data_IF_516735723893
#
_entry.id   IF_516735723893
#
_cell.length_a   1.000
_cell.length_b   1.000
_cell.length_c   1.000
_cell.angle_alpha   90.00
_cell.angle_beta   90.00
_cell.angle_gamma   90.00
#
_symmetry.space_group_name_H-M   'P 1'
#
loop_
_entity.id
_entity.type
_entity.pdbx_description
1 polymer ?
#
# COMPACT_ATOMS: atom_id res chain seq x y z
N UNK A 1 0.41 9.33 26.64
CA UNK A 1 -0.28 10.35 26.34
C UNK A 1 -1.14 9.71 27.47
N UNK A 2 -2.45 10.28 28.18
CA UNK A 2 -3.31 10.15 29.29
C UNK A 2 -4.82 10.53 28.74
N UNK A 3 -5.57 10.10 29.36
CA UNK A 3 -6.99 9.98 28.33
C UNK A 3 -7.66 11.37 28.99
N UNK A 4 -7.29 12.18 29.78
CA UNK A 4 -7.89 13.75 29.71
C UNK A 4 -6.88 14.46 28.94
N UNK A 5 -5.54 13.91 28.10
CA UNK A 5 -4.31 14.61 27.44
C UNK A 5 -5.03 14.74 25.94
N UNK A 6 -5.86 13.39 25.74
CA UNK A 6 -6.02 12.96 24.09
C UNK A 6 -6.66 14.11 23.78
N UNK A 7 -7.90 15.13 24.00
CA UNK A 7 -8.10 16.00 22.77
C UNK A 7 -6.99 16.97 22.45
N UNK A 8 -6.37 17.40 23.49
CA UNK A 8 -5.75 18.56 23.35
C UNK A 8 -4.20 17.60 22.58
N UNK A 9 -3.99 16.88 22.86
CA UNK A 9 -2.76 15.75 21.60
C UNK A 9 -3.44 15.68 20.75
N UNK A 10 -5.13 15.35 20.22
CA UNK A 10 -5.36 15.56 18.96
C UNK A 10 -5.27 16.46 18.49
N UNK A 11 -5.66 17.76 18.87
CA UNK A 11 -6.02 18.94 18.24
C UNK A 11 -4.74 19.57 17.90
N UNK A 12 -3.53 19.21 18.52
CA UNK A 12 -2.16 20.03 18.40
C UNK A 12 -1.72 18.83 16.88
N UNK A 13 -1.82 17.90 17.20
CA UNK A 13 -1.58 16.91 15.93
C UNK A 13 -2.23 17.16 14.67
N UNK A 14 -3.99 17.60 14.97
CA UNK A 14 -3.93 18.07 13.39
C UNK A 14 -3.81 19.42 13.05
N UNK A 15 -3.53 20.61 14.05
CA UNK A 15 -2.48 21.17 13.25
C UNK A 15 -1.37 21.33 12.98
N UNK A 16 -0.94 20.43 13.08
CA UNK A 16 0.56 19.93 12.49
C UNK A 16 0.49 19.68 11.46
N UNK A 17 -0.58 18.60 11.16
CA UNK A 17 -1.27 17.89 10.16
C UNK A 17 -1.88 18.83 8.72
N UNK A 18 -1.91 19.86 9.33
CA UNK A 18 -2.78 20.77 7.80
C UNK A 18 -1.39 21.74 7.77
N UNK A 19 -0.44 22.40 8.71
CA UNK A 19 0.88 22.56 8.51
C UNK A 19 1.51 22.50 7.43
N UNK A 20 2.07 20.88 7.63
CA UNK A 20 2.72 19.69 7.11
C UNK A 20 1.66 19.81 5.76
N UNK A 21 0.81 19.52 5.59
CA UNK A 21 -0.05 19.61 4.31
C UNK A 21 0.15 21.00 3.83
N UNK A 22 -0.18 22.16 4.26
CA UNK A 22 0.34 23.38 3.60
C UNK A 22 1.88 23.69 2.63
N UNK A 23 2.57 23.00 3.03
CA UNK A 23 3.94 23.27 3.10
C UNK A 23 4.04 21.81 1.67
N UNK A 24 3.47 20.56 1.93
CA UNK A 24 3.91 19.71 0.90
C UNK A 24 2.78 19.14 0.10
N UNK A 25 1.37 20.05 -0.07
CA UNK A 25 0.36 19.63 -0.84
C UNK A 25 0.19 21.00 -1.77
N UNK A 26 -0.51 21.00 -3.03
CA UNK A 26 -1.01 21.93 -3.95
C UNK A 26 -2.25 22.46 -3.67
N UNK A 27 -2.83 21.34 -3.09
CA UNK A 27 -4.46 22.15 -2.55
C UNK A 27 -4.87 23.28 -1.25
N UNK A 28 -5.32 23.69 -1.52
CA UNK A 28 -5.82 24.88 -0.53
C UNK A 28 -6.67 24.12 0.58
N UNK A 29 -5.87 24.05 1.07
CA UNK A 29 -6.51 23.64 2.53
C UNK A 29 -7.31 24.54 3.45
N UNK A 30 -8.48 23.71 4.30
CA UNK A 30 -9.35 25.07 4.95
C UNK A 30 -9.21 24.32 6.24
N UNK A 31 -8.77 25.69 7.28
CA UNK A 31 -8.88 25.09 8.65
C UNK A 31 -10.11 24.88 9.29
N UNK A 32 -11.36 24.71 8.42
CA UNK A 32 -12.46 24.09 8.94
C UNK A 32 -12.30 22.26 8.80
N UNK A 33 -12.49 22.05 10.51
CA UNK A 33 -11.92 20.89 10.40
C UNK A 33 -13.11 19.84 10.61
N UNK A 34 -13.00 18.95 10.41
CA UNK A 34 -14.09 18.03 10.55
C UNK A 34 -13.78 16.68 10.30
N UNK A 35 -14.11 15.39 11.34
CA UNK A 35 -13.83 14.27 11.59
C UNK A 35 -14.05 12.83 10.92
N UNK A 36 -13.43 11.90 10.78
CA UNK A 36 -14.10 10.76 10.56
C UNK A 36 -13.39 10.07 11.25
N UNK A 37 -13.59 8.72 12.26
CA UNK A 37 -12.87 7.83 12.70
C UNK A 37 -13.11 6.30 12.15
N UNK A 38 -11.84 5.55 11.76
CA UNK A 38 -11.89 4.51 11.58
C UNK A 38 -11.07 3.19 12.41
N UNK A 39 -11.44 2.25 13.10
CA UNK A 39 -10.58 0.86 13.10
C UNK A 39 -9.63 0.21 12.27
N UNK A 40 -8.41 0.77 12.30
CA UNK A 40 -7.47 -0.12 11.33
C UNK A 40 -7.88 -1.60 10.97
N UNK A 41 -8.67 -2.16 12.15
CA UNK A 41 -9.18 -3.62 11.74
C UNK A 41 -10.08 -4.26 11.04
N UNK A 42 -11.10 -2.87 10.40
CA UNK A 42 -12.26 -2.59 9.51
C UNK A 42 -11.65 -2.98 7.86
N UNK A 43 -9.99 -2.87 8.23
CA UNK A 43 -9.49 -3.13 6.60
C UNK A 43 -8.44 -4.34 6.05
N UNK A 44 -8.62 -5.40 5.46
CA UNK A 44 -7.88 -6.50 5.52
C UNK A 44 -6.45 -6.33 4.93
N UNK A 45 -6.04 -7.50 4.63
CA UNK A 45 -4.05 -7.60 5.05
C UNK A 45 -3.60 -6.84 3.64
N UNK A 46 -4.01 -6.80 2.61
CA UNK A 46 -3.36 -6.91 1.26
C UNK A 46 -3.38 -4.58 1.20
N UNK A 47 -2.03 -4.30 1.66
CA UNK A 47 -1.63 -2.85 1.02
C UNK A 47 -2.90 -2.22 0.33
N UNK A 48 -2.43 -2.37 -0.55
CA UNK A 48 -3.30 -2.00 -1.98
C UNK A 48 -4.56 -1.74 -1.76
N UNK A 49 -5.04 -3.45 -1.75
CA UNK A 49 -6.82 -3.50 -1.52
C UNK A 49 -7.59 -3.05 -0.05
N UNK A 50 -6.52 -2.76 0.87
CA UNK A 50 -6.74 -1.75 2.03
C UNK A 50 -7.22 -0.73 1.61
N UNK A 51 -6.08 0.46 1.23
CA UNK A 51 -6.00 1.60 1.15
C UNK A 51 -7.56 1.88 0.02
N UNK A 52 -7.74 0.93 -1.18
CA UNK A 52 -9.14 0.90 -2.04
C UNK A 52 -10.38 0.84 -0.99
N UNK A 53 -10.27 -0.37 -0.28
CA UNK A 53 -11.54 -0.66 0.79
C UNK A 53 -11.58 0.52 1.83
N UNK A 54 -10.55 1.14 2.83
CA UNK A 54 -10.80 2.06 3.25
C UNK A 54 -11.18 3.50 2.50
N UNK A 55 -10.89 3.70 1.48
CA UNK A 55 -11.55 5.01 0.70
C UNK A 55 -12.73 5.06 0.67
N UNK A 56 -13.37 3.48 -0.03
CA UNK A 56 -14.96 3.07 -0.39
C UNK A 56 -15.66 3.29 1.29
N UNK A 57 -15.09 2.83 2.28
CA UNK A 57 -15.87 2.58 3.28
C UNK A 57 -15.93 4.23 3.81
N UNK A 58 -14.92 5.07 3.94
CA UNK A 58 -14.95 6.24 4.63
C UNK A 58 -15.26 7.41 3.49
N UNK A 59 -15.51 6.75 2.35
CA UNK A 59 -16.67 7.99 1.42
C UNK A 59 -18.24 8.04 2.16
N UNK A 60 -18.85 7.10 2.95
CA UNK A 60 -19.91 7.13 3.29
C UNK A 60 -19.83 7.44 4.65
N UNK A 61 -19.01 7.72 5.66
CA UNK A 61 -19.06 8.08 6.75
C UNK A 61 -19.30 9.82 6.72
N UNK A 62 -20.18 10.08 7.54
CA UNK A 62 -20.42 11.29 7.91
C UNK A 62 -19.35 12.20 8.70
N UNK A 63 -18.78 12.91 8.25
CA UNK A 63 -18.07 14.12 9.03
C UNK A 63 -18.34 14.21 10.19
N UNK A 64 -17.87 13.93 11.53
CA UNK A 64 -18.46 15.20 12.99
C UNK A 64 -17.41 15.93 13.58
N UNK A 65 -17.62 17.25 14.02
CA UNK A 65 -17.08 17.79 15.36
C UNK A 65 -15.99 16.59 16.20
N UNK A 66 -14.54 17.55 16.61
CA UNK A 66 -13.84 16.84 17.06
C UNK A 66 -14.39 16.07 18.59
N UNK A 67 -15.44 16.82 19.24
CA UNK A 67 -15.66 16.21 20.29
C UNK A 67 -16.76 15.13 20.25
N UNK A 68 -16.93 15.03 19.38
CA UNK A 68 -18.47 13.83 19.28
C UNK A 68 -17.34 12.59 18.70
N UNK A 69 -15.93 12.84 18.34
CA UNK A 69 -14.92 11.88 17.68
C UNK A 69 -14.33 11.46 19.05
N UNK A 70 -14.39 12.47 19.66
CA UNK A 70 -13.05 12.21 20.83
C UNK A 70 -14.28 11.30 22.19
N UNK A 71 -15.38 11.56 21.87
CA UNK A 71 -16.56 10.45 22.95
C UNK A 71 -15.95 8.88 22.25
N UNK A 72 -16.22 8.86 21.29
CA UNK A 72 -15.49 7.58 20.43
C UNK A 72 -14.26 7.27 20.74
N UNK A 73 -13.68 7.73 20.75
CA UNK A 73 -12.00 7.16 20.49
C UNK A 73 -11.55 7.08 22.47
N UNK A 74 -12.36 8.31 23.10
CA UNK A 74 -12.09 7.61 24.51
C UNK A 74 -13.30 6.11 25.32
N UNK A 75 -14.03 6.12 24.58
CA UNK A 75 -14.76 4.69 24.94
C UNK A 75 -13.56 3.09 24.78
N UNK A 76 -12.66 3.24 23.75
CA UNK A 76 -11.87 2.44 23.59
C UNK A 76 -10.36 2.39 23.95
N UNK A 77 -10.15 3.40 24.70
CA UNK A 77 -8.97 4.07 25.56
C UNK A 77 -8.35 3.21 25.86
N UNK A 78 -8.51 2.24 26.85
CA UNK A 78 -7.77 0.76 27.48
C UNK A 78 -6.97 0.16 26.60
N UNK A 79 -7.69 0.30 25.07
CA UNK A 79 -7.47 -1.00 24.62
C UNK A 79 -6.51 0.04 23.10
N UNK A 80 -6.15 1.31 23.18
CA UNK A 80 -5.64 2.23 22.56
C UNK A 80 -4.50 2.05 22.54
N UNK A 81 -3.56 1.31 21.20
CA UNK A 81 -2.22 0.81 21.07
C UNK A 81 -1.62 2.16 20.30
N UNK A 82 -1.97 2.78 19.17
CA UNK A 82 -1.85 4.17 18.24
C UNK A 82 -2.83 4.37 18.20
N UNK A 83 -2.85 5.91 17.34
CA UNK A 83 -3.93 6.83 16.47
C UNK A 83 -3.13 7.41 15.53
N UNK A 84 -3.26 6.89 14.98
CA UNK A 84 -2.64 7.87 13.22
C UNK A 84 -4.33 8.87 12.73
N UNK A 85 -3.34 10.24 12.53
CA UNK A 85 -4.19 11.17 12.05
C UNK A 85 -3.72 11.50 9.87
N UNK A 86 -4.72 11.31 9.31
CA UNK A 86 -4.43 11.46 8.01
C UNK A 86 -5.50 12.33 7.43
N UNK A 87 -5.29 13.79 6.60
CA UNK A 87 -6.22 13.85 5.53
C UNK A 87 -7.16 13.11 4.74
N UNK A 88 -8.04 13.01 4.86
CA UNK A 88 -8.90 11.74 4.25
C UNK A 88 -9.69 12.85 2.63
N UNK A 89 -9.58 14.27 2.68
CA UNK A 89 -10.11 14.89 2.18
C UNK A 89 -9.95 16.27 2.01
N UNK A 90 -9.30 16.92 1.75
CA UNK A 90 -9.51 18.71 1.25
C UNK A 90 -10.31 18.99 0.47
N UNK A 91 -11.25 20.16 0.83
CA UNK A 91 -12.30 20.59 0.06
C UNK A 91 -12.32 22.28 0.57
N UNK A 92 -13.02 22.73 -0.12
CA UNK A 92 -12.65 24.10 -0.13
C UNK A 92 -12.85 24.89 0.71
N UNK A 93 -14.35 24.64 1.41
CA UNK A 93 -15.00 25.29 2.53
C UNK A 93 -14.40 23.86 4.08
N UNK A 94 -14.03 23.23 3.61
CA UNK A 94 -13.76 22.00 5.02
C UNK A 94 -12.48 21.38 4.76
N UNK A 95 -11.78 20.93 5.91
CA UNK A 95 -11.14 19.50 5.56
C UNK A 95 -11.03 18.43 6.60
N UNK A 96 -11.54 17.42 5.41
CA UNK A 96 -11.72 15.62 6.41
C UNK A 96 -10.83 15.29 7.18
N UNK A 97 -10.77 15.50 8.10
CA UNK A 97 -9.54 14.09 9.03
C UNK A 97 -9.75 13.00 9.26
N UNK A 98 -9.52 12.03 8.64
CA UNK A 98 -9.81 10.55 9.58
C UNK A 98 -8.29 10.17 10.73
N UNK A 99 -9.38 9.90 11.46
CA UNK A 99 -8.26 9.31 13.09
C UNK A 99 -8.60 7.65 12.94
N UNK A 100 -7.64 7.52 12.83
CA UNK A 100 -7.28 5.70 12.33
C UNK A 100 -6.80 5.13 13.98
N UNK A 101 -7.41 4.62 14.38
CA UNK A 101 -6.90 3.83 15.83
C UNK A 101 -6.83 2.61 15.43
N UNK A 102 -6.25 1.99 16.33
CA UNK A 102 -5.05 0.44 16.14
C UNK A 102 -5.35 0.28 17.86
N UNK A 103 -5.92 -1.02 17.96
CA UNK A 103 -6.23 -1.97 19.40
C UNK A 103 -4.86 -2.85 19.98
N UNK A 104 -4.34 -2.42 20.84
CA UNK A 104 -4.08 -3.43 21.54
C UNK A 104 -4.50 -5.08 21.19
N UNK A 105 -5.49 -5.57 21.44
CA UNK A 105 -5.81 -6.55 21.66
C UNK A 105 -6.00 -7.61 19.89
N UNK A 106 -5.37 -6.67 19.02
CA UNK A 106 -5.29 -7.29 17.67
C UNK A 106 -4.22 -7.25 17.19
N UNK A 107 -2.90 -7.54 18.19
CA UNK A 107 -1.70 -8.03 18.20
C UNK A 107 -1.53 -9.42 18.77
N UNK A 108 -0.48 -10.25 18.25
CA UNK A 108 0.09 -11.50 18.66
C UNK A 108 0.07 -11.22 20.03
N UNK A 109 -0.27 -12.63 20.68
CA UNK A 109 0.15 -12.88 22.33
C UNK A 109 1.19 -12.22 22.45
N UNK A 110 2.47 -12.82 22.21
CA UNK A 110 3.93 -12.61 22.55
C UNK A 110 4.38 -10.94 22.71
N UNK A 111 3.76 -10.41 21.56
CA UNK A 111 3.75 -8.66 21.31
C UNK A 111 2.41 -7.99 22.56
N UNK A 112 1.42 -8.59 22.50
CA UNK A 112 0.38 -8.01 23.46
C UNK A 112 0.75 -7.73 25.00
N UNK A 113 1.49 -8.88 25.30
CA UNK A 113 1.86 -8.96 26.90
C UNK A 113 2.85 -8.04 27.28
N UNK A 114 3.90 -7.26 26.08
CA UNK A 114 4.85 -6.64 26.10
C UNK A 114 4.22 -5.21 25.98
N UNK A 115 3.24 -4.79 25.36
CA UNK A 115 2.46 -3.26 24.98
C UNK A 115 1.49 -2.66 25.64
N UNK A 116 0.45 -4.15 26.43
CA UNK A 116 -0.73 -4.04 27.53
C UNK A 116 -0.06 -2.43 28.67
N UNK A 117 1.12 -2.62 28.86
CA UNK A 117 1.32 -1.31 29.68
C UNK A 117 1.62 0.09 29.27
N UNK A 118 2.28 -0.28 27.51
CA UNK A 118 2.36 1.25 27.36
C UNK A 118 1.23 2.02 27.14
N UNK A 119 1.29 3.42 26.94
CA UNK A 119 0.35 4.44 26.46
C UNK A 119 0.21 4.33 24.99
N UNK A 120 -1.11 5.03 24.83
CA UNK A 120 -1.20 5.07 23.00
C UNK A 120 -0.33 6.04 22.53
N UNK A 121 0.20 5.81 21.40
CA UNK A 121 0.94 6.33 20.42
C UNK A 121 -0.04 7.56 19.60
N UNK A 122 0.26 9.00 19.27
CA UNK A 122 0.01 9.22 18.18
C UNK A 122 0.90 10.20 17.18
N UNK A 123 0.63 9.89 16.05
CA UNK A 123 1.38 10.28 14.84
C UNK A 123 0.47 11.22 13.81
N UNK A 124 0.84 12.00 13.29
CA UNK A 124 0.29 12.76 11.68
C UNK A 124 0.62 12.35 10.70
N UNK A 125 -0.04 11.68 10.09
CA UNK A 125 0.59 11.41 8.68
C UNK A 125 0.14 11.69 7.87
N UNK A 126 1.52 12.62 6.08
CA UNK A 126 0.40 12.36 5.12
C UNK A 126 1.20 11.44 3.93
N UNK A 127 -0.21 10.81 3.20
CA UNK A 127 0.19 9.67 2.55
C UNK A 127 0.98 10.72 0.66
N UNK A 128 2.16 9.87 0.46
CA UNK A 128 2.75 10.93 -0.70
C UNK A 128 2.10 9.85 -2.19
N UNK A 129 1.78 10.31 -2.66
CA UNK A 129 1.71 9.60 -3.83
C UNK A 129 2.97 8.86 -4.79
N UNK A 130 3.22 7.15 -5.32
CA UNK A 130 4.16 6.61 -5.23
C UNK A 130 4.78 7.28 -6.73
N UNK A 131 4.47 8.21 -7.21
CA UNK A 131 4.78 8.80 -8.56
C UNK A 131 5.83 10.16 -7.98
N UNK A 132 5.18 10.89 -7.06
CA UNK A 132 5.90 11.98 -6.53
C UNK A 132 7.11 11.88 -6.01
N UNK A 133 8.25 12.49 -6.87
CA UNK A 133 9.54 12.58 -5.76
C UNK A 133 9.28 13.45 -4.39
N UNK A 134 10.57 12.88 -3.68
CA UNK A 134 10.82 13.21 -2.32
C UNK A 134 11.33 14.94 -2.90
N UNK A 135 10.09 15.35 -1.48
CA UNK A 135 10.46 17.34 -2.15
C UNK A 135 9.05 17.31 -3.04
N UNK A 136 8.92 16.46 -4.13
CA UNK A 136 7.38 17.53 -4.55
C UNK A 136 6.37 17.70 -3.89
N UNK A 137 5.59 18.40 -3.69
CA UNK A 137 4.36 18.88 -3.71
C UNK A 137 3.28 18.20 -4.64
N UNK A 138 2.41 17.85 -4.13
CA UNK A 138 1.47 16.70 -4.76
C UNK A 138 -0.28 17.45 -4.11
N UNK A 139 -1.26 16.14 -4.83
CA UNK A 139 -2.76 16.72 -4.41
C UNK A 139 -2.65 15.64 -3.30
N UNK A 140 -3.28 16.45 -1.84
CA UNK A 140 -3.59 15.38 -1.32
C UNK A 140 -4.77 14.91 -1.14
N UNK A 141 -5.52 14.86 -2.26
CA UNK A 141 -6.91 14.03 -2.75
C UNK A 141 -6.38 13.12 -3.24
N UNK A 142 -5.35 12.59 -3.74
CA UNK A 142 -4.83 11.77 -4.58
C UNK A 142 -5.39 10.41 -4.36
N UNK A 143 -5.54 9.96 -3.19
CA UNK A 143 -6.13 8.68 -2.70
C UNK A 143 -7.78 8.42 -3.12
N UNK A 144 -8.33 9.75 -3.00
CA UNK A 144 -10.20 10.09 -3.16
C UNK A 144 -10.34 10.17 -4.51
N UNK A 145 -9.59 9.91 -5.52
CA UNK A 145 -9.85 9.80 -6.76
C UNK A 145 -8.70 10.99 -7.64
N UNK A 146 -8.49 11.98 -6.90
CA UNK A 146 -7.57 13.15 -7.24
C UNK A 146 -8.10 13.75 -8.31
N UNK A 147 -7.57 14.44 -8.90
CA UNK A 147 -7.70 16.09 -10.48
C UNK A 147 -7.11 14.41 -11.34
N UNK A 148 -7.35 16.02 -12.35
CA UNK A 148 -7.16 15.22 -14.20
C UNK A 148 -5.44 15.14 -13.91
N UNK A 149 -4.70 15.61 -13.18
CA UNK A 149 -3.87 15.92 -13.28
C UNK A 149 -3.05 14.65 -12.45
N UNK A 150 -3.50 14.43 -11.59
CA UNK A 150 -3.22 12.90 -10.53
C UNK A 150 -3.53 11.81 -11.51
N UNK A 151 -4.34 11.62 -12.52
CA UNK A 151 -4.41 10.49 -13.16
C UNK A 151 -3.68 10.65 -14.28
N UNK A 152 -3.12 11.83 -14.89
CA UNK A 152 -2.23 11.75 -15.99
C UNK A 152 -0.77 11.01 -15.49
N UNK A 153 -0.16 11.88 -14.30
CA UNK A 153 1.02 11.57 -13.57
C UNK A 153 1.28 10.29 -13.05
N UNK A 154 -0.01 9.31 -12.78
CA UNK A 154 0.01 7.79 -12.75
C UNK A 154 -0.24 7.39 -13.61
N UNK A 155 -1.10 7.59 -14.96
CA UNK A 155 -1.11 7.07 -16.35
C UNK A 155 0.66 6.96 -16.67
N UNK A 156 1.50 8.02 -17.20
CA UNK A 156 2.57 8.45 -17.49
C UNK A 156 3.48 7.65 -16.12
N UNK A 157 3.33 7.29 -15.01
CA UNK A 157 4.03 6.37 -14.19
C UNK A 157 4.22 5.05 -14.59
N UNK A 158 2.69 4.67 -14.49
CA UNK A 158 2.48 3.21 -14.44
C UNK A 158 3.26 2.99 -16.52
N UNK A 159 3.32 4.27 -16.91
CA UNK A 159 3.39 3.24 -18.63
C UNK A 159 4.97 3.58 -18.30
N UNK A 160 5.52 4.35 -17.96
CA UNK A 160 7.53 4.45 -17.83
C UNK A 160 7.74 2.86 -17.06
N UNK A 161 7.11 2.71 -15.60
CA UNK A 161 7.44 1.29 -15.33
C UNK A 161 7.27 0.25 -16.30
N UNK A 162 6.41 -0.02 -16.85
CA UNK A 162 6.18 -1.41 -17.90
C UNK A 162 7.07 -0.70 -18.92
N UNK A 163 7.54 0.35 -19.03
CA UNK A 163 8.80 -0.08 -20.55
C UNK A 163 10.02 -0.74 -20.23
N UNK A 164 10.21 0.36 -18.74
CA UNK A 164 11.54 -0.52 -17.97
C UNK A 164 11.71 -1.82 -17.53
N UNK A 165 10.78 -2.28 -17.10
CA UNK A 165 10.30 -3.53 -17.16
C UNK A 165 10.71 -4.59 -17.89
N UNK A 166 10.25 -4.17 -19.31
CA UNK A 166 10.33 -4.97 -20.24
C UNK A 166 12.07 -4.75 -20.88
N UNK A 167 12.32 -3.70 -20.73
CA UNK A 167 13.73 -3.51 -21.04
C UNK A 167 14.74 -4.56 -19.74
N UNK A 168 14.40 -4.78 -18.80
CA UNK A 168 15.21 -5.88 -17.80
C UNK A 168 15.30 -6.63 -18.08
N UNK A 169 13.38 -7.39 -18.67
CA UNK A 169 13.89 -8.60 -19.33
C UNK A 169 14.37 -9.27 -20.26
N UNK A 170 13.91 -7.73 -21.22
CA UNK A 170 15.20 -8.33 -22.97
C UNK A 170 16.73 -8.59 -22.38
N UNK A 171 17.02 -7.73 -21.58
CA UNK A 171 18.55 -7.75 -20.44
C UNK A 171 18.68 -9.48 -19.93
N UNK A 172 17.88 -9.19 -19.22
CA UNK A 172 17.85 -10.78 -18.74
C UNK A 172 18.29 -11.75 -19.62
N UNK A 173 17.00 -11.65 -20.70
CA UNK A 173 17.10 -12.71 -21.63
C UNK A 173 18.18 -12.71 -22.29
N UNK A 174 19.19 -11.71 -22.65
CA UNK A 174 20.05 -11.23 -23.37
C UNK A 174 21.15 -11.49 -22.97
N UNK A 175 21.45 -11.75 -21.05
CA UNK A 175 22.57 -12.22 -20.45
C UNK A 175 22.33 -13.69 -20.29
N UNK A 176 21.83 -14.44 -20.20
CA UNK A 176 21.48 -15.79 -20.18
C UNK A 176 21.51 -16.33 -21.85
N UNK A 177 21.37 -15.78 -22.96
CA UNK A 177 21.85 -15.97 -23.86
C UNK A 177 22.68 -16.11 -24.34
N UNK A 178 23.70 -14.72 -23.95
CA UNK A 178 25.14 -14.68 -23.94
C UNK A 178 26.36 -15.19 -22.74
N UNK A 179 25.09 -15.55 -21.96
CA UNK A 179 26.28 -16.91 -21.04
C UNK A 179 26.00 -18.28 -21.88
N UNK A 180 25.12 -18.67 -22.14
CA UNK A 180 24.98 -19.72 -23.16
C UNK A 180 26.04 -19.87 -23.99
N UNK A 181 26.54 -19.36 -24.73
CA UNK A 181 27.17 -18.58 -26.09
C UNK A 181 28.26 -18.89 -26.04
N UNK A 182 28.85 -18.12 -24.26
CA UNK A 182 30.06 -18.29 -24.12
C UNK A 182 30.31 -19.54 -23.50
N UNK A 183 29.89 -20.18 -22.67
CA UNK A 183 29.94 -21.86 -22.30
C UNK A 183 29.51 -22.98 -23.41
N UNK A 184 29.24 -22.51 -24.49
CA UNK A 184 29.38 -23.37 -25.82
C UNK A 184 30.90 -23.08 -26.58
N UNK A 185 31.38 -22.01 -25.86
CA UNK A 185 33.01 -21.89 -26.23
C UNK A 185 34.16 -22.73 -26.03
N UNK A 186 33.55 -22.74 -24.84
CA UNK A 186 34.88 -23.96 -24.25
C UNK A 186 34.44 -25.80 -24.21
N UNK A 187 34.98 -25.92 -25.49
CA UNK A 187 35.35 -27.40 -25.38
C UNK A 187 35.53 -28.10 -23.71
N UNK A 188 34.33 -28.89 -23.61
CA UNK A 188 33.87 -29.59 -22.38
C UNK A 188 33.61 -30.94 -22.75
N UNK A 189 33.74 -31.99 -22.35
CA UNK A 189 33.32 -33.71 -22.90
C UNK A 189 31.67 -33.84 -22.40
N UNK A 190 31.14 -32.54 -21.51
CA UNK A 190 29.44 -32.88 -21.07
C UNK A 190 28.84 -33.15 -21.98
N UNK A 191 28.97 -32.73 -23.67
CA UNK A 191 27.86 -32.98 -24.59
C UNK A 191 27.40 -34.14 -25.01
N UNK A 192 28.09 -35.42 -24.92
CA UNK A 192 27.30 -36.78 -24.93
C UNK A 192 26.30 -37.23 -23.65
N UNK A 193 25.97 -36.16 -22.49
CA UNK A 193 25.03 -36.62 -21.21
C UNK A 193 23.97 -35.89 -22.12
N UNK A 194 24.11 -34.58 -22.50
CA UNK A 194 22.87 -33.46 -22.89
C UNK A 194 22.47 -33.98 -24.38
N UNK A 195 23.18 -34.75 -25.34
CA UNK A 195 22.65 -35.25 -26.15
C UNK A 195 21.66 -36.24 -25.79
N UNK A 196 21.68 -37.27 -25.13
CA UNK A 196 20.83 -38.21 -24.82
C UNK A 196 19.77 -37.81 -23.68
N UNK A 197 20.20 -36.83 -23.11
CA UNK A 197 19.08 -35.94 -22.16
C UNK A 197 17.93 -35.41 -23.30
N UNK A 198 18.43 -34.85 -24.42
CA UNK A 198 17.45 -34.04 -25.48
C UNK A 198 16.24 -35.41 -26.15
N UNK A 199 17.18 -36.75 -26.43
CA UNK A 199 16.16 -37.70 -26.55
C UNK A 199 15.43 -38.56 -25.86
N UNK A 200 16.07 -38.11 -24.98
CA UNK A 200 14.97 -38.96 -23.76
C UNK A 200 13.72 -37.63 -23.47
N UNK A 201 13.84 -36.23 -23.73
CA UNK A 201 12.60 -35.69 -23.37
C UNK A 201 11.83 -35.96 -24.89
N UNK A 202 12.96 -35.79 -25.72
CA UNK A 202 11.52 -36.32 -27.24
C UNK A 202 10.83 -37.36 -26.77
N UNK A 203 11.60 -38.68 -26.82
CA UNK A 203 10.49 -39.44 -26.69
C UNK A 203 9.59 -39.68 -24.95
N UNK A 204 10.05 -39.14 -24.29
CA UNK A 204 8.79 -38.48 -23.09
C UNK A 204 7.46 -37.88 -24.06
N UNK A 205 7.98 -36.85 -24.31
CA UNK A 205 6.96 -35.79 -25.08
C UNK A 205 5.79 -36.73 -26.22
N UNK A 206 6.51 -37.42 -26.72
CA UNK A 206 5.70 -37.56 -28.06
C UNK A 206 5.02 -39.51 -27.37
N UNK A 207 5.39 -39.90 -26.05
CA UNK A 207 4.30 -41.53 -25.38
C UNK A 207 3.56 -39.93 -24.96
N UNK A 208 3.70 -39.42 -24.17
CA UNK A 208 2.79 -38.26 -23.10
C UNK A 208 1.14 -38.21 -24.28
N UNK A 209 1.98 -37.50 -25.41
CA UNK A 209 0.85 -37.25 -26.19
C UNK A 209 -0.30 -38.02 -27.07
N UNK A 210 0.52 -39.54 -26.79
CA UNK A 210 -0.36 -40.68 -27.30
C UNK A 210 -1.30 -40.89 -26.55
N UNK A 211 -0.65 -41.15 -25.11
CA UNK A 211 -2.05 -41.58 -24.52
C UNK A 211 -2.99 -40.58 -24.02
N UNK A 212 -2.82 -39.41 -24.54
CA UNK A 212 -3.96 -38.40 -24.21
C UNK A 212 -4.89 -38.63 -25.54
N UNK A 213 -4.44 -38.86 -26.41
CA UNK A 213 -5.57 -39.32 -27.93
C UNK A 213 -6.37 -40.31 -27.78
N UNK A 214 -6.28 -41.37 -27.04
CA UNK A 214 -6.64 -42.62 -26.53
C UNK A 214 -8.25 -42.78 -25.73
N UNK A 215 -8.15 -41.83 -25.03
CA UNK A 215 -9.31 -41.03 -23.68
C UNK A 215 -10.61 -40.16 -24.57
N UNK A 216 -10.65 -40.01 -26.07
CA UNK A 216 -11.36 -39.06 -26.55
C UNK A 216 -12.63 -39.89 -27.44
N UNK A 217 -12.28 -41.09 -27.48
CA UNK A 217 -13.00 -42.19 -28.32
C UNK A 217 -13.63 -43.33 -27.54
N UNK A 218 -14.11 -43.05 -26.67
CA UNK A 218 -14.75 -44.13 -25.60
C UNK A 218 -16.42 -43.23 -25.37
#
# INVERSE_FOLDING_TARGET
MTQESLEGNIRNSAVQLIQLAEDRCWNKISHHLTFIVSDFNEFGENFRKKRKLRNKINKYKVPQPLDAVIGVIKKEYQDLYDINLYIFKALQKETIIEIQYYRKSNRELDYHDKIKDYPPMLHAKITQPGYSLEGEKFDVNWESGGGLRHYWKNFLYKWKYRRNLKKTKEIDHHTISTTEIQLMGSHSPLMEGWQKFKEFLTGWFTNFNFKKNQQVHS
#
